data_IF_225882334797
#
_entry.id   IF_225882334797
#
_cell.length_a   1.000
_cell.length_b   1.000
_cell.length_c   1.000
_cell.angle_alpha   90.00
_cell.angle_beta   90.00
_cell.angle_gamma   90.00
#
_symmetry.space_group_name_H-M   'P 1'
#
loop_
_entity.id
_entity.type
_entity.pdbx_description
1 polymer ?
#
# COMPACT_ATOMS: atom_id res chain seq x y z
N UNK A 1 0.84 -10.76 -18.98
CA UNK A 1 1.22 -9.55 -18.31
C UNK A 1 1.42 -9.47 -16.72
N UNK A 2 2.98 -9.21 -16.17
CA UNK A 2 3.44 -9.03 -14.80
C UNK A 2 2.94 -8.00 -14.15
N UNK A 3 1.93 -8.28 -13.30
CA UNK A 3 2.11 -7.05 -12.13
C UNK A 3 2.65 -6.78 -11.31
N UNK A 4 2.99 -5.84 -11.46
CA UNK A 4 4.58 -5.15 -10.12
C UNK A 4 3.50 -5.27 -8.73
N UNK A 5 4.62 -5.71 -7.97
CA UNK A 5 3.57 -5.84 -6.61
C UNK A 5 2.91 -4.72 -5.77
N UNK A 6 3.52 -3.67 -6.49
CA UNK A 6 2.81 -2.44 -5.83
C UNK A 6 1.14 -1.97 -6.47
N UNK A 7 0.85 -3.27 -7.39
CA UNK A 7 -0.39 -2.71 -8.31
C UNK A 7 -1.29 -4.06 -7.48
N UNK A 8 -0.13 -5.17 -6.91
CA UNK A 8 -1.17 -6.12 -6.28
C UNK A 8 -1.69 -5.23 -4.67
N UNK A 9 -0.95 -4.49 -4.13
CA UNK A 9 -1.12 -4.07 -2.87
C UNK A 9 -2.13 -3.18 -2.97
N UNK A 10 -2.50 -2.74 -3.93
CA UNK A 10 -3.41 -1.40 -4.82
C UNK A 10 -4.53 -2.35 -4.30
N UNK A 11 -4.97 -3.61 -5.46
CA UNK A 11 -5.86 -4.19 -5.05
C UNK A 11 -6.11 -4.50 -4.21
N UNK A 12 -5.38 -5.13 -3.31
CA UNK A 12 -5.72 -5.50 -1.62
C UNK A 12 -6.06 -4.66 -0.85
N UNK A 13 -5.26 -3.72 -0.91
CA UNK A 13 -5.38 -2.26 -0.09
C UNK A 13 -7.45 -1.80 -0.04
N UNK A 14 -7.69 -1.66 -1.59
CA UNK A 14 -9.02 -1.05 -2.46
C UNK A 14 -9.93 -2.17 -2.04
N UNK A 15 -9.90 -3.46 -1.86
CA UNK A 15 -10.40 -4.49 -1.56
C UNK A 15 -10.70 -4.39 0.09
N UNK A 16 -9.92 -4.70 0.99
CA UNK A 16 -9.94 -4.09 2.29
C UNK A 16 -10.32 -2.40 2.63
N UNK A 17 -11.01 -1.64 1.81
CA UNK A 17 -11.74 -0.29 2.26
C UNK A 17 -10.31 0.74 2.96
N UNK A 18 -9.16 0.89 2.85
CA UNK A 18 -8.53 1.15 3.60
C UNK A 18 -7.81 2.15 2.72
N UNK A 19 -8.03 3.76 3.08
CA UNK A 19 -7.44 4.70 2.38
C UNK A 19 -6.01 4.75 2.60
N UNK A 20 -5.58 5.85 1.18
CA UNK A 20 -4.32 6.63 1.63
C UNK A 20 -3.61 7.16 2.98
N UNK A 21 -4.94 7.86 3.41
CA UNK A 21 -4.38 8.95 4.12
C UNK A 21 -4.45 8.28 5.45
N UNK A 22 -4.91 6.79 5.51
CA UNK A 22 -5.16 5.84 7.11
C UNK A 22 -3.60 5.40 6.82
N UNK A 23 -3.17 4.69 5.54
CA UNK A 23 -1.88 4.29 5.43
C UNK A 23 -0.94 5.18 5.57
N UNK A 24 -0.75 6.78 4.98
CA UNK A 24 0.27 7.53 5.24
C UNK A 24 0.12 8.08 6.71
N UNK A 25 -0.82 7.71 7.65
CA UNK A 25 -0.90 8.24 8.66
C UNK A 25 0.12 7.22 9.89
N UNK A 26 -0.20 6.23 9.51
CA UNK A 26 0.69 4.20 10.12
C UNK A 26 2.18 4.92 9.42
N UNK A 27 2.45 4.92 8.50
CA UNK A 27 3.51 5.02 7.68
C UNK A 27 4.24 5.92 8.60
N UNK A 28 3.78 7.21 8.39
CA UNK A 28 4.71 8.71 8.78
C UNK A 28 4.94 9.30 7.54
N UNK A 29 4.80 9.05 6.26
CA UNK A 29 4.85 9.29 5.30
C UNK A 29 3.51 10.02 4.29
N UNK A 30 4.17 10.77 3.34
CA UNK A 30 2.85 11.64 2.20
C UNK A 30 2.37 10.23 1.30
N UNK A 31 0.75 10.21 1.21
CA UNK A 31 -0.01 9.17 0.16
C UNK A 31 0.21 9.49 -1.00
N UNK A 32 1.15 10.63 -1.59
CA UNK A 32 1.41 10.61 -2.98
C UNK A 32 2.58 9.82 -3.44
N UNK A 33 3.40 9.36 -2.54
CA UNK A 33 4.56 8.76 -2.15
C UNK A 33 3.82 6.85 -2.65
N UNK A 34 3.34 6.69 -1.46
CA UNK A 34 2.55 5.21 -1.50
C UNK A 34 1.84 5.52 -2.86
N UNK A 35 0.74 6.05 -3.70
CA UNK A 35 -0.38 5.88 -4.80
C UNK A 35 1.00 5.92 -6.08
N UNK A 36 2.08 6.65 -6.00
CA UNK A 36 2.78 6.65 -6.95
C UNK A 36 3.76 5.25 -6.82
N UNK A 37 4.01 4.32 -5.83
CA UNK A 37 4.62 3.49 -5.35
C UNK A 37 3.38 2.25 -6.53
N UNK A 38 2.26 2.24 -5.61
CA UNK A 38 1.67 1.46 -6.33
C UNK A 38 0.80 1.71 -7.50
N UNK A 39 1.18 2.25 -8.74
CA UNK A 39 1.12 2.53 -9.63
C UNK A 39 2.66 2.28 -10.47
N UNK A 40 3.67 1.96 -10.03
CA UNK A 40 5.01 1.35 -10.47
C UNK A 40 5.58 2.67 -10.88
N UNK A 41 5.72 3.57 -10.39
CA UNK A 41 6.05 5.04 -10.79
C UNK A 41 7.17 5.49 -10.51
N UNK A 42 7.73 4.79 -8.90
CA UNK A 42 8.80 4.96 -7.67
C UNK A 42 8.92 3.80 -7.06
N UNK A 43 10.17 3.50 -6.84
CA UNK A 43 10.56 2.93 -5.45
C UNK A 43 9.81 3.34 -4.33
N UNK A 44 9.47 2.53 -3.52
CA UNK A 44 8.98 3.13 -1.34
C UNK A 44 10.06 2.46 -0.73
N UNK A 45 10.62 3.82 0.05
CA UNK A 45 11.32 2.80 1.02
C UNK A 45 10.60 2.32 2.24
N UNK A 46 9.43 2.69 2.30
CA UNK A 46 8.40 1.93 2.80
C UNK A 46 7.67 0.43 2.96
N UNK A 47 8.15 0.07 1.53
CA UNK A 47 7.29 -0.88 0.72
C UNK A 47 6.84 -2.24 1.58
N UNK A 48 7.73 -2.55 2.93
CA UNK A 48 7.75 -3.79 3.84
C UNK A 48 6.88 -3.59 4.69
N UNK A 49 7.01 -2.01 5.27
CA UNK A 49 6.15 -1.63 6.30
C UNK A 49 4.35 -1.35 5.67
N UNK A 50 4.32 -1.11 5.12
CA UNK A 50 3.34 -1.20 4.07
C UNK A 50 2.42 -2.33 3.89
N UNK A 51 3.12 -3.24 3.21
CA UNK A 51 3.08 -4.16 3.48
C UNK A 51 1.75 -4.93 4.38
N UNK A 52 3.18 -5.19 5.58
CA UNK A 52 2.46 -5.71 6.68
C UNK A 52 1.83 -5.33 6.83
N UNK A 53 1.29 -4.03 7.38
CA UNK A 53 -0.03 -3.05 7.28
C UNK A 53 -1.13 -4.03 7.06
N UNK A 54 -1.07 -3.72 5.74
CA UNK A 54 -2.43 -4.48 4.82
C UNK A 54 -2.41 -5.78 4.90
N UNK A 55 -1.16 -6.53 4.87
CA UNK A 55 -1.52 -8.06 5.12
C UNK A 55 -2.29 -8.50 7.04
N UNK A 56 -1.70 -7.30 8.12
CA UNK A 56 -2.25 -7.88 9.43
C UNK A 56 -3.98 -7.47 9.17
N UNK A 57 -4.39 -6.35 8.33
CA UNK A 57 -5.47 -5.80 8.02
C UNK A 57 -6.34 -7.27 7.51
N UNK A 58 -5.87 -7.55 6.84
CA UNK A 58 -6.43 -9.03 5.86
C UNK A 58 -6.60 -10.05 6.47
N UNK A 59 -5.73 -10.42 7.84
CA UNK A 59 -6.04 -11.05 8.83
C UNK A 59 -7.28 -11.14 10.21
N UNK A 60 -7.15 -9.93 9.95
CA UNK A 60 -8.05 -9.14 11.33
C UNK A 60 -9.62 -9.07 10.60
N UNK A 61 -10.19 -9.59 9.69
CA UNK A 61 -11.19 -9.08 8.52
C UNK A 61 -12.16 -10.53 8.52
#
# INVERSE_FOLDING_TARGET
>A
MKLEIGEIYLMKRKRLKITLDEVAAYLGCNKSSISRWENGKMKFRLEKQYMNYIDQKEINK
#
